data_IF_259303745826
#
_entry.id   IF_259303745826
#
_cell.length_a   1.000
_cell.length_b   1.000
_cell.length_c   1.000
_cell.angle_alpha   90.00
_cell.angle_beta   90.00
_cell.angle_gamma   90.00
#
_symmetry.space_group_name_H-M   'P 1'
#
loop_
_entity.id
_entity.type
_entity.pdbx_description
1 polymer ?
#
# COMPACT_ATOMS: atom_id res chain seq x y z
N UNK A 1 1.88 12.25 -2.72
CA UNK A 1 2.20 10.70 -3.54
C UNK A 1 0.77 10.11 -4.51
N UNK A 2 0.03 10.81 -4.08
CA UNK A 2 -0.95 10.44 -5.56
C UNK A 2 -0.87 11.72 -6.01
N UNK A 3 -0.10 11.07 -7.09
CA UNK A 3 0.24 12.63 -8.43
C UNK A 3 -1.18 12.18 -9.24
N UNK A 4 -1.63 13.61 -9.03
CA UNK A 4 -2.82 13.03 -10.40
C UNK A 4 -2.07 12.58 -12.17
N UNK A 5 -1.59 12.91 -12.12
CA UNK A 5 -0.29 11.58 -13.29
C UNK A 5 -1.06 10.16 -13.18
N UNK A 6 -0.83 9.60 -12.13
CA UNK A 6 0.05 8.59 -11.25
C UNK A 6 -1.93 7.83 -11.43
N UNK A 7 -3.38 8.86 -11.29
CA UNK A 7 -3.86 8.29 -10.58
C UNK A 7 -4.38 8.02 -12.25
N UNK A 8 -4.56 9.45 -13.17
CA UNK A 8 -5.38 8.97 -14.47
C UNK A 8 -4.94 8.20 -15.24
N UNK A 9 -3.48 7.97 -15.11
CA UNK A 9 -3.19 6.20 -15.70
C UNK A 9 -3.21 5.15 -15.96
N UNK A 10 -3.42 5.31 -13.96
CA UNK A 10 -4.49 3.94 -13.71
C UNK A 10 -5.97 3.92 -13.88
N UNK A 11 -6.42 5.00 -13.99
CA UNK A 11 -7.88 5.03 -14.37
C UNK A 11 -8.10 4.54 -15.85
N UNK A 12 -7.31 5.43 -16.66
CA UNK A 12 -7.45 5.27 -17.96
C UNK A 12 -6.89 3.34 -18.56
N UNK A 13 -5.38 2.84 -17.66
CA UNK A 13 -5.55 1.54 -18.27
C UNK A 13 -7.19 0.51 -17.52
N UNK A 14 -7.09 1.20 -16.49
CA UNK A 14 -8.31 0.21 -16.19
C UNK A 14 -9.38 0.55 -17.18
N UNK A 15 -9.93 1.53 -17.50
CA UNK A 15 -10.53 1.82 -18.27
C UNK A 15 -10.80 0.82 -19.68
N UNK A 16 -9.54 1.31 -20.36
CA UNK A 16 -9.32 0.61 -22.10
C UNK A 16 -9.81 -0.99 -21.55
N UNK A 17 -9.41 -1.55 -20.90
CA UNK A 17 -9.41 -2.97 -20.42
C UNK A 17 -10.61 -3.84 -20.07
N UNK A 18 -11.76 -2.88 -19.43
CA UNK A 18 -13.14 -2.51 -18.95
C UNK A 18 -13.07 -3.57 -17.60
N UNK A 19 -11.69 -3.04 -16.96
CA UNK A 19 -11.41 -3.96 -15.80
C UNK A 19 -12.06 -3.58 -14.62
N UNK A 20 -12.62 -2.61 -14.84
CA UNK A 20 -13.78 -2.10 -13.24
C UNK A 20 -14.74 -2.91 -12.62
N UNK A 21 -14.87 -3.73 -13.48
CA UNK A 21 -16.28 -4.68 -12.69
C UNK A 21 -15.73 -5.63 -12.23
N UNK A 22 -14.44 -6.09 -12.24
CA UNK A 22 -13.78 -6.66 -11.39
C UNK A 22 -13.03 -6.26 -10.29
N UNK A 23 -12.98 -5.30 -10.35
CA UNK A 23 -12.16 -4.46 -8.91
C UNK A 23 -13.00 -3.96 -7.70
N UNK A 24 -14.07 -5.13 -7.21
CA UNK A 24 -14.36 -4.73 -6.05
C UNK A 24 -13.62 -4.45 -5.37
N UNK A 25 -14.31 -3.78 -4.16
CA UNK A 25 -13.20 -3.45 -2.88
C UNK A 25 -12.51 -4.98 -2.00
N UNK A 26 -13.21 -6.19 -2.21
CA UNK A 26 -12.79 -7.52 -1.80
C UNK A 26 -12.03 -7.90 -2.64
N UNK A 27 -11.79 -7.67 -4.02
CA UNK A 27 -11.09 -8.26 -4.58
C UNK A 27 -10.02 -7.55 -4.97
N UNK A 28 -10.06 -6.23 -4.86
CA UNK A 28 -8.73 -5.69 -4.60
C UNK A 28 -7.58 -5.51 -3.73
N UNK A 29 -8.55 -6.30 -2.38
CA UNK A 29 -7.88 -6.45 -1.04
C UNK A 29 -7.16 -7.64 -0.90
N UNK A 30 -7.81 -8.61 -1.92
CA UNK A 30 -7.16 -9.67 -2.17
C UNK A 30 -5.86 -9.72 -3.15
N UNK A 31 -6.04 -8.88 -4.26
CA UNK A 31 -4.96 -8.67 -4.86
C UNK A 31 -3.66 -8.21 -4.15
N UNK A 32 -4.02 -6.85 -3.62
CA UNK A 32 -3.29 -6.60 -2.26
C UNK A 32 -2.06 -7.34 -1.38
N UNK A 33 -3.04 -8.12 -1.12
CA UNK A 33 -2.68 -9.55 -0.30
C UNK A 33 -1.85 -10.53 -1.30
N UNK A 34 -2.08 -10.83 -2.36
CA UNK A 34 -1.27 -11.25 -2.95
C UNK A 34 0.41 -11.12 -3.71
N UNK A 35 0.15 -10.05 -3.92
CA UNK A 35 1.38 -8.82 -4.51
C UNK A 35 2.24 -8.60 -3.29
N UNK A 36 1.10 -8.20 -2.07
CA UNK A 36 2.41 -8.23 -0.59
C UNK A 36 3.57 -9.78 -0.59
N UNK A 37 2.25 -10.66 -1.01
CA UNK A 37 3.31 -11.79 -0.50
C UNK A 37 4.43 -11.96 -2.10
N UNK A 38 4.23 -11.78 -2.92
CA UNK A 38 5.21 -11.96 -4.09
C UNK A 38 6.48 -10.95 -3.67
N UNK A 39 5.94 -9.99 -3.01
CA UNK A 39 7.07 -8.85 -2.61
C UNK A 39 7.82 -9.69 -1.60
N UNK A 40 7.01 -10.33 -0.59
CA UNK A 40 7.94 -11.15 0.10
C UNK A 40 8.43 -12.05 -0.26
N UNK A 41 8.39 -12.96 -0.92
CA UNK A 41 8.77 -13.94 -2.04
C UNK A 41 10.30 -13.80 -2.29
N UNK A 42 10.43 -12.40 -3.12
CA UNK A 42 11.98 -11.91 -2.99
C UNK A 42 13.19 -11.97 -2.08
N UNK A 43 12.80 -11.79 -1.17
CA UNK A 43 13.20 -12.14 0.69
C UNK A 43 13.19 -13.60 0.93
N UNK A 44 12.79 -14.91 0.31
CA UNK A 44 12.27 -16.08 0.89
C UNK A 44 13.89 -16.59 1.40
N UNK A 45 14.75 -16.55 0.11
CA UNK A 45 16.18 -17.11 0.03
C UNK A 45 17.43 -16.67 0.24
N UNK A 46 16.54 -15.15 0.61
CA UNK A 46 18.23 -14.23 0.53
C UNK A 46 17.59 -12.87 1.31
N UNK A 47 18.08 -12.67 2.65
CA UNK A 47 17.77 -11.08 2.94
C UNK A 47 18.43 -9.72 2.04
N UNK A 48 19.26 -10.50 1.02
CA UNK A 48 19.98 -9.50 -0.13
C UNK A 48 19.09 -9.58 -1.31
N UNK A 49 17.80 -9.31 -1.31
CA UNK A 49 16.80 -9.48 -2.59
C UNK A 49 17.54 -8.47 -3.92
N UNK A 50 17.50 -9.08 -5.06
CA UNK A 50 17.51 -7.74 -5.80
C UNK A 50 17.01 -6.48 -6.00
N UNK A 51 17.43 -5.45 -5.93
CA UNK A 51 16.89 -4.41 -5.87
C UNK A 51 15.37 -3.81 -6.57
N UNK A 52 15.74 -4.11 -7.90
CA UNK A 52 14.94 -4.30 -9.81
C UNK A 52 14.06 -5.00 -9.12
N UNK A 53 14.05 -6.58 -8.57
CA UNK A 53 12.73 -7.24 -8.44
C UNK A 53 11.89 -6.95 -7.13
N UNK A 54 12.72 -6.37 -6.54
CA UNK A 54 11.50 -5.58 -5.34
C UNK A 54 10.91 -4.65 -5.19
N UNK A 55 11.50 -3.56 -6.46
CA UNK A 55 10.73 -2.17 -7.00
C UNK A 55 9.93 -2.44 -7.50
N UNK A 56 9.58 -3.31 -8.30
CA UNK A 56 9.06 -4.55 -8.97
C UNK A 56 7.44 -4.61 -8.56
N UNK A 57 7.67 -5.26 -7.20
CA UNK A 57 6.74 -5.96 -6.84
C UNK A 57 6.10 -4.83 -5.71
N UNK A 58 7.04 -4.02 -5.30
CA UNK A 58 6.42 -2.85 -4.60
C UNK A 58 5.72 -1.80 -5.38
N UNK A 59 5.78 -1.53 -6.42
CA UNK A 59 5.30 -1.38 -7.29
C UNK A 59 3.62 -1.52 -7.94
N UNK A 60 4.09 -3.14 -7.76
CA UNK A 60 2.61 -3.43 -7.87
C UNK A 60 1.71 -3.95 -6.27
N UNK A 61 2.08 -3.50 -5.74
CA UNK A 61 1.29 -3.39 -4.27
C UNK A 61 0.66 -2.33 -4.03
N UNK A 62 1.63 -1.15 -4.51
CA UNK A 62 1.41 0.42 -4.81
C UNK A 62 0.10 0.34 -5.67
N UNK A 63 -0.37 -0.05 -6.89
CA UNK A 63 -0.99 0.07 -7.42
C UNK A 63 -2.23 -0.10 -7.45
N UNK A 64 -2.24 -1.68 -6.91
CA UNK A 64 -3.54 -1.95 -6.33
C UNK A 64 -4.04 -1.31 -4.95
N UNK A 65 -3.61 -0.88 -4.18
CA UNK A 65 -3.15 0.09 -3.16
C UNK A 65 -4.47 1.09 -3.78
N UNK A 66 -3.72 2.18 -4.69
CA UNK A 66 -4.24 3.10 -4.90
C UNK A 66 -5.60 2.80 -5.96
N UNK A 67 -6.03 1.92 -6.63
CA UNK A 67 -6.75 1.35 -6.74
C UNK A 67 -8.11 1.18 -6.18
N UNK A 68 -7.72 0.53 -4.94
CA UNK A 68 -8.37 0.66 -3.99
C UNK A 68 -9.32 1.84 -3.42
N UNK A 69 -8.39 2.67 -3.29
CA UNK A 69 -8.38 3.93 -2.71
C UNK A 69 -9.08 4.53 -3.61
N UNK A 70 -9.15 4.39 -5.16
CA UNK A 70 -10.20 5.02 -6.10
C UNK A 70 -11.24 4.17 -5.94
N UNK A 71 -11.54 2.83 -5.60
CA UNK A 71 -12.85 2.08 -5.57
C UNK A 71 -13.44 2.82 -4.13
N UNK A 72 -12.66 3.34 -3.15
CA UNK A 72 -14.01 3.62 -1.98
C UNK A 72 -13.89 5.26 -1.97
N UNK A 73 -13.43 5.95 -3.16
CA UNK A 73 -13.70 7.28 -3.44
C UNK A 73 -12.97 8.01 -2.44
N UNK A 74 -11.78 7.50 -1.51
CA UNK A 74 -10.87 8.04 -0.77
C UNK A 74 -9.47 8.37 -1.58
N UNK A 75 -8.95 9.59 -0.41
CA UNK A 75 -7.38 9.97 -1.09
C UNK A 75 -6.43 9.58 -0.48
N UNK A 76 -5.78 8.84 -1.23
CA UNK A 76 -4.52 7.86 -0.24
C UNK A 76 -3.77 9.02 0.52
N UNK A 77 -3.38 10.06 0.24
CA UNK A 77 -2.61 10.83 0.96
C UNK A 77 -3.51 11.17 2.29
N UNK A 78 -4.42 11.64 2.58
CA UNK A 78 -5.19 12.43 3.52
C UNK A 78 -5.62 10.78 4.34
N UNK A 79 -5.93 9.65 3.71
CA UNK A 79 -6.33 8.64 4.79
C UNK A 79 -4.91 7.67 5.42
N UNK A 80 -3.61 8.26 4.84
CA UNK A 80 -2.50 8.19 5.23
C UNK A 80 -2.05 9.27 6.82
N UNK A 81 -2.65 10.83 6.45
CA UNK A 81 -2.22 11.60 7.26
C UNK A 81 -3.01 11.29 8.53
N UNK A 82 -4.19 11.18 8.22
CA UNK A 82 -5.45 10.72 9.17
C UNK A 82 -4.82 9.48 10.29
N UNK A 83 -4.55 8.66 9.45
CA UNK A 83 -4.07 7.79 10.57
C UNK A 83 -2.64 7.54 11.40
N UNK A 84 -1.90 8.59 10.41
CA UNK A 84 -0.37 9.03 11.18
C UNK A 84 -1.42 9.75 12.25
N UNK A 85 -2.17 10.35 12.72
CA UNK A 85 -2.69 11.21 14.13
C UNK A 85 -2.68 10.44 15.08
N UNK A 86 -3.58 9.53 14.45
CA UNK A 86 -3.71 8.13 15.25
C UNK A 86 -2.58 7.51 16.12
N UNK A 87 -1.92 7.03 15.16
CA UNK A 87 -0.79 6.44 15.35
C UNK A 87 0.42 6.85 16.30
N UNK A 88 0.92 8.53 16.08
CA UNK A 88 1.42 9.64 17.12
C UNK A 88 0.47 9.20 18.39
N UNK A 89 -0.81 9.46 18.33
CA UNK A 89 -0.96 9.50 19.72
C UNK A 89 -0.90 7.88 20.66
N UNK A 90 -0.78 6.97 19.80
CA UNK A 90 -0.64 5.10 20.29
C UNK A 90 1.28 5.26 20.82
N UNK A 91 1.65 5.98 19.80
CA UNK A 91 3.23 5.91 20.28
C UNK A 91 3.84 7.17 20.21
N UNK A 92 3.92 8.03 21.40
CA UNK A 92 4.19 9.34 21.78
C UNK A 92 6.22 8.64 21.66
N UNK A 93 6.60 10.06 21.16
CA UNK A 93 7.51 10.01 20.39
C UNK A 93 8.72 9.86 21.67
N UNK A 94 8.80 10.36 22.89
CA UNK A 94 8.84 10.08 24.31
C UNK A 94 9.45 9.21 24.62
N UNK A 95 8.12 8.03 24.88
CA UNK A 95 8.30 6.49 24.90
C UNK A 95 8.77 5.71 24.18
N UNK A 96 8.71 5.98 22.71
CA UNK A 96 8.44 5.05 21.21
C UNK A 96 9.97 5.49 20.24
N UNK A 97 10.68 6.25 21.01
CA UNK A 97 12.11 6.56 20.36
C UNK A 97 13.48 5.31 20.98
N UNK A 98 13.19 4.66 19.51
CA UNK A 98 14.91 3.41 19.62
C UNK A 98 13.98 2.24 20.11
N UNK A 99 12.75 2.11 20.51
CA UNK A 99 11.93 0.91 20.47
C UNK A 99 11.11 0.50 19.05
N UNK A 100 10.94 -1.25 19.36
CA UNK A 100 10.23 -1.64 18.23
C UNK A 100 8.82 -2.03 19.14
N UNK A 101 9.00 -1.91 20.79
CA UNK A 101 7.78 -2.18 21.18
C UNK A 101 6.16 -1.81 20.91
N UNK A 102 5.19 -2.64 20.94
CA UNK A 102 4.09 -2.40 20.77
C UNK A 102 3.15 -1.21 21.53
N UNK A 103 2.06 -0.60 21.36
CA UNK A 103 1.45 0.59 22.13
C UNK A 103 1.28 0.22 23.09
N UNK A 104 0.72 -0.63 23.56
CA UNK A 104 0.09 -1.57 24.60
C UNK A 104 0.97 -1.59 25.86
N UNK A 105 2.28 -1.94 25.30
CA UNK A 105 3.33 -2.19 25.91
C UNK A 105 4.36 -0.93 26.55
N UNK A 106 4.44 -0.03 26.19
CA UNK A 106 5.39 1.28 26.03
C UNK A 106 4.61 1.99 27.45
#
# INVERSE_FOLDING_TARGET
>A
MTDPLVRDALRAFVAEREWAQFHTPENLAKSISIEAAELLECFQWNADADTDAVTEELADVLTYCLLLADRLGVDPDQIVLDKLELTRAKYPADKARGRSTKYDAL
#
